data_IF_768912815373
#
_entry.id   IF_768912815373
#
_cell.length_a   1.000
_cell.length_b   1.000
_cell.length_c   1.000
_cell.angle_alpha   90.00
_cell.angle_beta   90.00
_cell.angle_gamma   90.00
#
_symmetry.space_group_name_H-M   'P 1'
#
loop_
_entity.id
_entity.type
_entity.pdbx_description
1 polymer ?
#
# COMPACT_ATOMS: atom_id res chain seq x y z
N UNK A 1 -6.84 -8.97 2.17
CA UNK A 1 -8.19 -7.59 1.78
C UNK A 1 -8.02 -6.70 2.66
N UNK A 2 -8.43 -5.68 2.22
CA UNK A 2 -8.51 -4.08 3.01
C UNK A 2 -9.57 -3.45 2.27
N UNK A 3 -10.05 -4.02 0.79
CA UNK A 3 -10.75 -3.61 -0.30
C UNK A 3 -12.34 -3.15 0.42
N UNK A 4 -13.00 -2.19 -0.24
CA UNK A 4 -14.41 -1.92 0.23
C UNK A 4 -14.71 -1.70 1.52
N UNK A 5 -13.53 -0.42 2.74
CA UNK A 5 -13.63 0.02 3.51
C UNK A 5 -13.74 1.25 3.80
N UNK A 6 -13.78 2.04 5.30
CA UNK A 6 -13.45 3.27 5.65
C UNK A 6 -11.91 3.45 6.08
N UNK A 7 -10.86 2.88 5.49
CA UNK A 7 -9.59 3.42 6.39
C UNK A 7 -9.03 4.44 5.60
N UNK A 8 -8.69 5.37 6.10
CA UNK A 8 -8.39 6.98 6.12
C UNK A 8 -6.80 7.02 6.22
N UNK A 9 -5.98 6.06 7.01
CA UNK A 9 -4.84 5.65 7.20
C UNK A 9 -4.48 4.82 7.12
N UNK A 10 -3.09 4.12 7.34
CA UNK A 10 -2.50 3.20 7.49
C UNK A 10 -1.42 3.47 8.44
N UNK A 11 -1.00 3.35 9.49
CA UNK A 11 -0.22 3.04 10.49
C UNK A 11 1.07 1.98 10.14
N UNK A 12 2.14 3.30 10.66
CA UNK A 12 3.78 2.54 10.09
C UNK A 12 3.90 1.48 10.27
N UNK A 13 3.48 0.78 11.39
CA UNK A 13 4.08 -0.76 11.77
C UNK A 13 2.88 -1.91 11.46
N UNK A 14 1.62 -1.07 10.25
CA UNK A 14 0.54 -1.80 9.82
C UNK A 14 0.95 -3.47 9.33
N UNK A 15 2.47 -3.36 8.58
CA UNK A 15 2.39 -5.15 7.67
C UNK A 15 3.58 -5.45 7.81
N UNK A 16 4.49 -4.70 9.34
CA UNK A 16 5.67 -5.27 9.87
C UNK A 16 5.33 -6.70 9.99
N UNK A 17 6.30 -7.54 9.71
CA UNK A 17 6.39 -8.98 9.82
C UNK A 17 5.75 -9.69 9.04
N UNK A 18 5.12 -9.34 8.06
CA UNK A 18 4.53 -9.93 7.17
C UNK A 18 5.13 -9.96 5.65
N UNK A 19 6.68 -10.57 6.13
CA UNK A 19 7.64 -11.03 5.17
C UNK A 19 7.11 -11.79 3.93
N UNK A 20 5.91 -12.55 3.70
CA UNK A 20 5.70 -13.14 2.72
C UNK A 20 4.26 -12.65 2.00
N UNK A 21 4.22 -11.39 2.80
CA UNK A 21 3.01 -10.68 1.90
C UNK A 21 3.34 -10.10 0.32
N UNK A 22 2.38 -10.74 -0.86
CA UNK A 22 2.65 -10.88 -2.03
C UNK A 22 1.66 -10.16 -2.35
N UNK A 23 -0.10 -9.70 -2.00
CA UNK A 23 -0.89 -9.04 -2.80
C UNK A 23 -1.29 -8.02 -1.67
N UNK A 24 -1.62 -7.09 -1.75
CA UNK A 24 -2.15 -6.05 -0.79
C UNK A 24 -3.46 -5.36 -1.60
N UNK A 25 -4.62 -5.99 -1.31
CA UNK A 25 -5.64 -4.82 -1.85
C UNK A 25 -6.80 -3.78 -0.77
N UNK A 26 -5.96 -2.53 -1.40
CA UNK A 26 -6.57 -1.34 -0.61
C UNK A 26 -7.24 -0.70 -1.44
N UNK A 27 -7.84 -1.16 -2.39
CA UNK A 27 -9.45 0.20 -3.31
C UNK A 27 -10.61 0.32 -2.43
N UNK A 28 -11.11 1.06 -3.17
CA UNK A 28 -12.41 1.49 -2.45
C UNK A 28 -12.05 1.69 -1.15
N UNK A 29 -11.40 3.08 -0.64
CA UNK A 29 -11.47 3.27 0.72
C UNK A 29 -11.17 4.89 0.56
N UNK A 30 -10.70 5.59 1.87
CA UNK A 30 -10.46 7.10 2.17
C UNK A 30 -9.15 7.47 2.37
N UNK A 31 -8.50 7.09 1.42
CA UNK A 31 -6.70 7.16 1.90
C UNK A 31 -6.45 8.03 1.38
N UNK A 32 -6.02 9.42 1.73
CA UNK A 32 -5.12 10.39 1.37
C UNK A 32 -3.95 10.65 0.74
N UNK A 33 -3.36 9.62 1.05
CA UNK A 33 -2.22 9.50 1.14
C UNK A 33 -1.40 8.17 0.28
N UNK A 34 -0.34 7.77 -0.46
CA UNK A 34 0.44 6.48 -0.84
C UNK A 34 0.98 6.35 0.61
N UNK A 35 0.67 5.09 1.34
CA UNK A 35 0.95 4.54 2.67
C UNK A 35 2.86 4.05 2.72
N UNK A 36 3.87 4.91 2.07
CA UNK A 36 4.91 4.77 1.95
C UNK A 36 5.31 4.11 3.32
N UNK A 37 5.50 4.60 4.07
CA UNK A 37 6.07 4.26 5.56
C UNK A 37 5.45 2.72 5.90
N UNK A 38 4.05 2.47 5.46
CA UNK A 38 3.77 0.87 6.27
C UNK A 38 4.33 0.19 5.16
N UNK A 39 4.56 0.43 3.64
CA UNK A 39 5.22 -0.28 2.83
C UNK A 39 6.83 -0.76 2.68
N UNK A 40 7.68 0.31 3.22
CA UNK A 40 9.20 0.18 2.97
C UNK A 40 9.80 -1.11 3.10
N UNK A 41 8.88 -2.15 3.39
CA UNK A 41 9.87 -3.52 4.19
C UNK A 41 9.09 -4.86 3.13
N UNK A 42 8.00 -4.17 2.21
CA UNK A 42 7.15 -5.15 1.47
C UNK A 42 7.89 -5.27 0.25
N UNK A 43 8.91 -6.09 0.36
CA UNK A 43 9.91 -6.18 -1.19
C UNK A 43 9.55 -7.26 -1.82
N UNK A 44 8.66 -8.36 -1.08
CA UNK A 44 7.84 -9.35 -1.76
C UNK A 44 6.72 -8.64 -2.02
N UNK A 45 5.90 -7.86 -2.28
CA UNK A 45 4.59 -7.45 -2.45
C UNK A 45 4.77 -7.27 -3.90
N UNK A 46 4.17 -8.16 -5.21
CA UNK A 46 3.84 -8.35 -6.32
C UNK A 46 2.54 -7.34 -6.72
N UNK A 47 1.47 -7.34 -5.71
CA UNK A 47 0.53 -6.36 -6.14
C UNK A 47 0.23 -5.78 -5.44
N UNK A 48 -0.40 -4.42 -5.88
CA UNK A 48 -0.63 -3.16 -4.74
C UNK A 48 -1.97 -2.83 -5.76
N UNK A 49 -3.07 -2.57 -5.06
CA UNK A 49 -3.93 -1.98 -5.26
C UNK A 49 -4.89 -0.73 -4.61
N UNK A 50 -4.69 0.38 -5.04
CA UNK A 50 -5.19 1.89 -4.43
C UNK A 50 -5.87 2.39 -5.20
N UNK A 51 -6.90 1.97 -6.40
CA UNK A 51 -8.13 2.49 -6.91
C UNK A 51 -9.18 2.56 -5.98
N UNK A 52 -9.63 3.76 -6.44
CA UNK A 52 -10.87 4.20 -5.94
C UNK A 52 -10.61 5.13 -4.24
N UNK A 53 -9.59 5.33 -4.20
CA UNK A 53 -8.97 6.26 -2.73
C UNK A 53 -9.53 7.79 -3.23
N UNK A 54 -8.46 8.82 -2.35
CA UNK A 54 -8.61 10.18 -2.64
C UNK A 54 -7.17 10.27 -2.34
N UNK A 55 -6.10 9.97 -3.18
CA UNK A 55 -4.84 10.28 -3.34
C UNK A 55 -4.76 11.33 -4.40
N UNK A 56 -4.46 12.43 -4.03
CA UNK A 56 -4.10 13.32 -4.66
C UNK A 56 -2.87 13.39 -5.09
N UNK A 57 -2.16 12.69 -4.31
CA UNK A 57 -0.26 13.33 -4.75
C UNK A 57 0.30 11.74 -4.58
N UNK A 58 1.65 11.07 -5.38
CA UNK A 58 1.93 10.11 -5.32
C UNK A 58 3.59 10.45 -5.31
N UNK A 59 4.48 10.59 -4.18
CA UNK A 59 5.89 10.85 -4.23
C UNK A 59 6.68 9.94 -5.07
N UNK A 60 7.76 10.89 -5.79
CA UNK A 60 8.80 9.86 -6.56
C UNK A 60 9.11 8.83 -6.15
N UNK A 61 9.26 8.70 -4.86
CA UNK A 61 9.70 7.24 -4.26
C UNK A 61 8.99 6.44 -3.73
N UNK A 62 7.79 6.52 -4.09
CA UNK A 62 6.44 6.05 -3.34
C UNK A 62 7.00 4.11 -3.48
N UNK A 63 6.86 3.69 -4.50
CA UNK A 63 7.21 2.82 -4.36
C UNK A 63 8.94 1.92 -4.41
N UNK A 64 9.56 2.67 -4.47
CA UNK A 64 11.11 2.22 -4.85
C UNK A 64 11.30 1.39 -4.38
N UNK A 65 10.78 0.75 -2.82
CA UNK A 65 11.43 -0.45 -1.97
C UNK A 65 10.76 -2.00 -2.37
N UNK A 66 9.59 -1.80 -3.62
CA UNK A 66 8.69 -2.15 -3.94
C UNK A 66 9.54 -3.25 -4.85
N UNK A 67 10.49 -4.10 -4.57
CA UNK A 67 11.43 -4.30 -5.93
C UNK A 67 10.38 -5.34 -6.48
N UNK A 68 9.72 -6.04 -6.10
CA UNK A 68 8.84 -7.52 -7.27
C UNK A 68 7.55 -6.93 -7.09
N UNK A 69 7.25 -5.82 -7.35
CA UNK A 69 5.90 -5.28 -7.60
C UNK A 69 5.70 -5.08 -9.11
N UNK A 70 4.47 -6.07 -9.64
CA UNK A 70 4.62 -5.83 -10.88
C UNK A 70 3.28 -4.75 -11.10
N UNK A 71 3.48 -4.14 -12.73
CA UNK A 71 2.77 -3.90 -13.03
C UNK A 71 1.34 -4.32 -13.97
#
# INVERSE_FOLDING_TARGET
RLDANHITSVPEDSFEGLQQLRHLWLDDNSLTEVPVGPLRHQSNLQALTLALNRITHIPDNAFANLSSLVV
#
